data_IF_809859631433
#
_entry.id   IF_809859631433
#
_cell.length_a   1.000
_cell.length_b   1.000
_cell.length_c   1.000
_cell.angle_alpha   90.00
_cell.angle_beta   90.00
_cell.angle_gamma   90.00
#
_symmetry.space_group_name_H-M   'P 1'
#
loop_
_entity.id
_entity.type
_entity.pdbx_description
1 polymer ?
#
# COMPACT_ATOMS: atom_id res chain seq x y z
N UNK A 1 87.85 19.15 -20.99
CA UNK A 1 87.62 20.26 -21.14
C UNK A 1 85.92 20.26 -20.84
N UNK A 2 85.29 21.84 -20.76
CA UNK A 2 84.56 22.21 -20.36
C UNK A 2 83.53 21.53 -19.41
N UNK A 3 83.55 22.69 -18.38
CA UNK A 3 82.52 22.67 -17.27
C UNK A 3 80.94 23.26 -17.31
N UNK A 4 80.41 22.21 -17.00
CA UNK A 4 78.83 23.01 -17.13
C UNK A 4 78.61 22.86 -15.71
N UNK A 5 78.37 23.85 -15.28
CA UNK A 5 77.71 24.52 -13.79
C UNK A 5 76.53 23.68 -13.58
N UNK A 6 76.11 22.82 -12.80
CA UNK A 6 74.70 22.36 -12.38
C UNK A 6 73.87 23.92 -11.06
N UNK A 7 73.11 24.74 -11.60
CA UNK A 7 72.13 25.40 -10.82
C UNK A 7 71.21 24.70 -10.73
N UNK A 8 71.11 24.39 -9.00
CA UNK A 8 70.17 23.79 -8.09
C UNK A 8 68.87 24.35 -8.06
N UNK A 9 67.85 25.03 -8.41
CA UNK A 9 66.95 25.35 -8.67
C UNK A 9 65.61 24.77 -7.37
N UNK A 10 65.81 24.96 -6.08
CA UNK A 10 64.34 24.55 -5.27
C UNK A 10 63.11 25.45 -5.46
N UNK A 11 62.79 24.60 -6.16
CA UNK A 11 60.62 24.63 -6.20
C UNK A 11 60.22 24.77 -4.79
N UNK A 12 60.35 25.78 -4.09
CA UNK A 12 59.00 25.15 -3.33
C UNK A 12 57.42 25.19 -3.71
N UNK A 13 57.07 23.86 -3.57
CA UNK A 13 55.77 24.22 -3.85
C UNK A 13 55.08 23.92 -2.79
N UNK A 14 54.30 24.85 -2.57
CA UNK A 14 53.23 25.14 -0.96
C UNK A 14 51.94 24.62 -1.53
N UNK A 15 51.84 23.50 -1.49
CA UNK A 15 50.56 22.36 -0.98
C UNK A 15 49.37 23.56 -0.32
N UNK A 16 48.56 24.36 -0.97
CA UNK A 16 47.67 24.58 -0.36
C UNK A 16 46.23 23.75 -0.28
N UNK A 17 45.77 22.70 0.95
CA UNK A 17 45.09 22.57 1.74
C UNK A 17 44.32 23.17 1.62
N UNK A 18 43.36 22.72 0.76
CA UNK A 18 41.95 23.58 0.67
C UNK A 18 40.97 22.42 1.61
N UNK A 19 40.74 23.00 2.91
CA UNK A 19 40.14 22.09 3.54
C UNK A 19 38.03 22.39 3.39
N UNK A 20 38.22 21.68 2.48
CA UNK A 20 36.85 22.07 2.12
C UNK A 20 35.96 21.40 3.22
N UNK A 21 35.54 22.11 3.93
CA UNK A 21 33.97 22.09 4.86
C UNK A 21 33.11 21.69 3.91
N UNK A 22 32.81 20.20 3.57
CA UNK A 22 31.96 20.03 3.05
C UNK A 22 30.54 20.10 3.90
N UNK A 23 29.86 21.31 3.99
CA UNK A 23 28.70 21.33 4.89
C UNK A 23 27.30 20.43 4.55
N UNK A 24 27.58 19.14 5.23
CA UNK A 24 26.26 18.38 5.30
C UNK A 24 24.61 18.97 5.42
N UNK A 25 24.54 20.32 4.30
CA UNK A 25 23.15 20.85 4.02
C UNK A 25 22.16 19.24 3.74
N UNK A 26 21.56 18.38 4.37
CA UNK A 26 20.41 17.73 4.03
C UNK A 26 19.61 18.62 2.91
N UNK A 27 19.54 17.86 1.72
CA UNK A 27 19.07 18.28 0.31
C UNK A 27 17.36 19.13 1.05
N UNK A 28 17.39 20.24 1.07
CA UNK A 28 16.03 21.08 0.78
C UNK A 28 15.04 19.80 -0.21
N UNK A 29 13.73 19.61 0.64
CA UNK A 29 12.83 19.33 -0.05
C UNK A 29 12.54 19.88 -1.62
N UNK A 30 12.63 19.25 -3.27
CA UNK A 30 12.78 20.36 -3.98
C UNK A 30 11.19 19.99 -3.78
N UNK A 31 10.69 21.39 -4.16
CA UNK A 31 8.83 21.93 -4.26
C UNK A 31 9.11 21.64 -5.40
N UNK A 32 8.74 20.78 -6.19
CA UNK A 32 7.88 20.71 -7.57
C UNK A 32 7.00 21.74 -7.76
N UNK A 33 7.51 22.32 -8.73
CA UNK A 33 6.73 23.48 -9.50
C UNK A 33 5.64 22.81 -9.63
N UNK A 34 4.23 23.86 -9.09
CA UNK A 34 2.93 23.24 -9.16
C UNK A 34 2.48 22.01 -7.88
N UNK A 35 3.51 21.69 -7.07
CA UNK A 35 2.95 20.95 -6.05
C UNK A 35 1.78 21.51 -5.06
N UNK A 36 0.49 21.26 -4.67
CA UNK A 36 -0.17 21.85 -3.55
C UNK A 36 0.54 21.67 -2.28
N UNK A 37 1.00 22.92 -1.70
CA UNK A 37 1.58 22.85 -0.23
C UNK A 37 0.23 22.45 0.60
N UNK A 38 0.34 21.22 1.24
CA UNK A 38 -0.53 20.71 2.14
C UNK A 38 0.15 21.19 3.92
N UNK A 39 -0.66 21.65 4.70
CA UNK A 39 -0.19 21.97 6.09
C UNK A 39 -1.00 21.16 6.77
N UNK A 40 -0.76 20.24 8.30
CA UNK A 40 -1.42 19.65 8.94
C UNK A 40 -1.48 20.05 10.14
N UNK A 41 -2.80 20.49 10.37
CA UNK A 41 -3.28 21.90 11.58
C UNK A 41 -3.53 20.98 12.92
N UNK A 42 -4.53 20.11 12.45
CA UNK A 42 -4.87 18.93 13.97
C UNK A 42 -4.59 17.70 13.37
N UNK A 43 -4.61 16.92 14.40
CA UNK A 43 -4.88 15.59 14.14
C UNK A 43 -5.58 14.91 15.46
N UNK A 44 -6.40 13.43 15.72
CA UNK A 44 -6.20 12.72 16.70
C UNK A 44 -6.95 11.74 16.29
N UNK A 45 -6.93 10.75 17.06
CA UNK A 45 -7.86 9.45 17.11
C UNK A 45 -8.77 8.90 17.83
N UNK A 46 -9.30 8.17 18.04
CA UNK A 46 -10.69 7.59 19.20
C UNK A 46 -10.19 6.75 20.03
N UNK A 47 -8.84 6.92 20.27
CA UNK A 47 -8.06 5.86 20.93
C UNK A 47 -7.56 7.24 22.42
N UNK A 48 -7.76 6.69 23.58
CA UNK A 48 -7.59 7.59 24.49
C UNK A 48 -6.18 7.98 24.95
N UNK A 49 -5.31 9.32 24.99
CA UNK A 49 -4.62 9.32 25.39
C UNK A 49 -3.23 9.23 24.41
N UNK A 50 -3.39 9.41 23.11
CA UNK A 50 -2.75 8.95 22.05
C UNK A 50 -2.47 10.58 21.63
N UNK A 51 -1.50 10.91 21.70
CA UNK A 51 -1.06 12.57 20.84
C UNK A 51 -0.02 12.63 19.79
N UNK A 52 0.38 11.79 19.51
CA UNK A 52 0.93 11.87 18.92
C UNK A 52 0.60 10.47 17.57
N UNK A 53 0.79 11.23 16.35
CA UNK A 53 0.66 10.94 14.68
C UNK A 53 0.57 9.50 15.02
N UNK A 54 -0.01 8.19 14.88
CA UNK A 54 0.11 6.57 14.76
C UNK A 54 1.62 6.83 13.53
N UNK A 55 2.20 5.49 13.80
CA UNK A 55 3.41 5.02 12.49
C UNK A 55 2.21 4.62 11.74
N UNK A 56 1.58 3.69 11.57
CA UNK A 56 0.46 3.07 10.74
C UNK A 56 -0.19 4.12 9.89
N UNK A 57 -0.28 5.36 10.25
CA UNK A 57 -1.35 6.47 9.26
C UNK A 57 0.06 7.12 8.75
N UNK A 58 0.92 7.55 9.26
CA UNK A 58 2.57 7.83 8.54
C UNK A 58 2.98 7.04 7.74
N UNK A 59 2.80 5.64 7.58
CA UNK A 59 3.39 4.33 6.54
C UNK A 59 1.75 4.13 5.71
N UNK A 60 1.24 4.65 6.00
CA UNK A 60 0.09 4.20 5.12
C UNK A 60 0.29 5.87 3.89
N UNK A 61 0.09 6.81 4.36
CA UNK A 61 0.05 7.99 3.45
C UNK A 61 1.17 7.85 2.70
N UNK A 62 2.46 7.73 3.20
CA UNK A 62 3.72 7.78 2.66
C UNK A 62 3.81 6.51 1.76
N UNK A 63 3.32 5.48 1.99
CA UNK A 63 3.70 3.93 1.17
C UNK A 63 2.72 3.05 0.89
N UNK A 64 1.64 3.24 1.28
CA UNK A 64 0.17 2.47 1.26
C UNK A 64 -0.12 1.32 2.09
N UNK A 65 -0.74 0.39 1.50
CA UNK A 65 -1.06 -0.89 2.26
C UNK A 65 0.50 -1.57 2.35
N UNK A 66 0.83 -2.21 1.26
CA UNK A 66 2.07 -2.56 1.23
C UNK A 66 3.40 -2.42 2.00
N UNK A 67 3.24 -0.53 2.64
CA UNK A 67 3.98 -0.53 3.39
C UNK A 67 3.76 -0.71 5.05
N UNK A 68 2.40 -0.78 5.38
CA UNK A 68 1.78 -1.29 6.88
C UNK A 68 1.96 -2.43 6.73
N UNK A 69 1.79 -3.73 6.23
CA UNK A 69 1.91 -4.75 6.00
C UNK A 69 3.36 -5.66 5.99
N UNK A 70 4.41 -4.15 5.85
CA UNK A 70 5.77 -4.62 6.29
C UNK A 70 6.00 -4.18 8.05
N UNK A 71 5.12 -3.68 8.39
CA UNK A 71 5.83 -3.11 10.08
C UNK A 71 5.17 -4.56 11.12
N UNK A 72 6.19 -4.52 11.75
CA UNK A 72 6.23 -5.73 12.76
C UNK A 72 4.48 -5.74 13.14
N UNK A 73 3.78 -4.95 13.32
CA UNK A 73 2.90 -5.14 14.06
C UNK A 73 1.78 -5.88 13.30
N UNK A 74 1.81 -5.75 12.30
CA UNK A 74 1.03 -6.16 11.06
C UNK A 74 1.71 -7.45 10.04
N UNK A 75 2.87 -7.49 9.98
CA UNK A 75 3.21 -8.35 9.03
C UNK A 75 2.81 -9.80 9.23
N UNK A 76 1.49 -10.47 9.66
CA UNK A 76 0.83 -12.11 9.67
C UNK A 76 -0.39 -11.39 9.33
N UNK A 77 -1.04 -10.19 9.04
CA UNK A 77 -2.29 -9.73 8.75
C UNK A 77 -1.67 -9.27 7.13
N UNK A 78 -3.02 -9.00 6.89
CA UNK A 78 -3.96 -8.69 5.51
C UNK A 78 -4.13 -7.30 6.05
N UNK A 79 -3.69 -5.78 5.40
CA UNK A 79 -4.42 -4.40 6.09
C UNK A 79 -5.74 -3.88 5.12
N UNK A 80 -6.66 -3.43 5.80
CA UNK A 80 -7.14 -2.66 4.87
C UNK A 80 -7.89 -1.16 5.62
N UNK A 81 -7.54 -0.47 4.81
CA UNK A 81 -7.86 1.08 5.17
C UNK A 81 -8.81 1.67 4.55
N UNK A 82 -10.13 2.21 5.22
CA UNK A 82 -10.58 3.06 4.29
C UNK A 82 -10.60 3.91 4.94
N UNK A 83 -10.35 5.30 3.58
CA UNK A 83 -10.19 6.58 3.89
C UNK A 83 -11.34 7.38 3.27
N UNK A 84 -11.87 8.48 3.91
CA UNK A 84 -12.65 9.76 3.49
C UNK A 84 -12.05 10.80 3.89
N UNK A 85 -12.48 12.11 2.95
CA UNK A 85 -12.41 12.95 2.78
C UNK A 85 -13.70 14.06 2.70
N UNK A 86 -13.55 15.35 3.99
CA UNK A 86 -14.78 16.24 4.03
C UNK A 86 -14.47 17.60 4.73
N UNK A 87 -15.19 18.37 4.71
CA UNK A 87 -14.89 19.64 5.16
C UNK A 87 -15.99 19.76 6.96
N UNK A 88 -16.26 18.61 6.75
CA UNK A 88 -17.20 18.49 8.30
C UNK A 88 -16.89 17.14 9.32
N UNK A 89 -15.90 17.50 10.22
CA UNK A 89 -15.74 16.03 11.04
C UNK A 89 -16.80 15.55 11.13
N UNK A 90 -17.52 15.74 11.87
CA UNK A 90 -18.76 14.91 12.74
C UNK A 90 -19.04 13.94 11.39
N UNK A 91 -19.70 14.55 9.76
CA UNK A 91 -19.66 13.58 8.59
C UNK A 91 -19.09 12.49 8.29
N UNK A 92 -17.60 12.39 8.32
CA UNK A 92 -16.50 11.88 8.29
C UNK A 92 -16.20 10.91 9.47
N UNK A 93 -16.21 11.32 10.70
CA UNK A 93 -16.85 10.58 11.55
C UNK A 93 -17.93 9.50 11.95
N UNK A 94 -18.63 9.91 11.32
CA UNK A 94 -19.87 9.04 11.19
C UNK A 94 -20.07 7.97 9.87
N UNK A 95 -18.95 8.60 8.96
CA UNK A 95 -18.46 7.29 7.49
C UNK A 95 -17.72 6.71 8.33
N UNK A 96 -17.01 6.93 9.07
CA UNK A 96 -15.84 5.85 9.25
C UNK A 96 -16.07 5.14 10.08
N UNK A 97 -17.13 5.29 11.32
CA UNK A 97 -18.37 3.96 11.85
C UNK A 97 -18.82 3.40 11.53
N UNK A 98 -19.45 3.57 9.92
CA UNK A 98 -20.01 2.54 9.08
C UNK A 98 -19.06 1.99 7.91
N UNK A 99 -17.86 1.96 8.13
CA UNK A 99 -17.01 1.72 7.02
C UNK A 99 -17.08 0.09 6.99
N UNK A 100 -17.68 -0.55 5.73
CA UNK A 100 -17.96 -1.91 5.42
C UNK A 100 -16.42 -2.60 5.09
N UNK A 101 -15.96 -3.50 5.85
CA UNK A 101 -14.70 -4.06 5.22
C UNK A 101 -14.81 -4.95 4.81
N UNK A 102 -15.82 -5.76 4.85
CA UNK A 102 -16.47 -6.91 4.47
C UNK A 102 -16.18 -6.79 3.04
N UNK A 103 -16.94 -5.83 2.45
CA UNK A 103 -17.09 -5.59 1.01
C UNK A 103 -15.42 -4.90 0.31
N UNK A 104 -14.93 -4.56 0.84
CA UNK A 104 -13.08 -4.08 0.86
C UNK A 104 -12.28 -5.31 0.80
N UNK A 105 -12.83 -6.24 1.71
CA UNK A 105 -11.96 -7.36 1.33
C UNK A 105 -12.45 -8.27 0.19
N UNK A 106 -13.87 -8.11 -0.06
CA UNK A 106 -14.22 -9.06 -0.70
C UNK A 106 -13.91 -8.74 -2.31
N UNK A 107 -13.80 -7.30 -2.53
CA UNK A 107 -13.09 -6.76 -3.81
C UNK A 107 -11.75 -6.98 -4.08
N UNK A 108 -11.14 -6.97 -3.19
CA UNK A 108 -9.62 -6.84 -3.30
C UNK A 108 -9.00 -8.48 -3.08
N UNK A 109 -10.45 -9.90 -2.62
CA UNK A 109 -10.10 -10.96 -3.24
C UNK A 109 -10.37 -11.19 -4.43
N UNK A 110 -11.49 -10.53 -4.51
CA UNK A 110 -11.94 -11.16 -6.60
C UNK A 110 -11.17 -10.42 -7.16
N UNK A 111 -10.25 -9.51 -7.18
CA UNK A 111 -9.66 -8.69 -7.91
C UNK A 111 -7.81 -10.07 -7.79
N UNK A 112 -7.75 -10.41 -6.81
CA UNK A 112 -6.64 -11.55 -6.76
C UNK A 112 -6.78 -12.82 -7.46
N UNK A 113 -8.26 -13.26 -6.97
CA UNK A 113 -8.50 -14.53 -7.62
C UNK A 113 -8.44 -14.10 -9.18
N UNK A 114 -9.15 -12.80 -9.85
CA UNK A 114 -8.89 -13.03 -11.07
C UNK A 114 -8.09 -13.03 -12.28
N UNK A 115 -6.97 -12.05 -11.27
CA UNK A 115 -5.67 -12.06 -11.79
C UNK A 115 -4.71 -13.15 -11.67
N UNK A 116 -5.11 -14.25 -10.88
CA UNK A 116 -4.60 -15.66 -10.45
C UNK A 116 -4.66 -16.58 -11.46
N UNK A 117 -6.39 -16.28 -11.82
CA UNK A 117 -7.05 -16.96 -13.10
C UNK A 117 -6.61 -16.64 -14.73
N UNK A 118 -6.77 -15.63 -14.67
CA UNK A 118 -6.25 -14.97 -15.84
C UNK A 118 -4.78 -15.51 -15.98
N UNK A 119 -3.53 -15.38 -14.97
CA UNK A 119 -2.50 -15.73 -15.73
C UNK A 119 -2.05 -17.23 -15.68
N UNK A 120 -2.81 -18.07 -15.40
CA UNK A 120 -3.01 -19.36 -15.05
C UNK A 120 -3.86 -19.84 -16.73
N UNK A 121 -4.98 -19.00 -16.97
CA UNK A 121 -5.62 -19.26 -18.64
C UNK A 121 -4.67 -18.74 -19.48
N UNK A 122 -3.75 -18.18 -19.64
CA UNK A 122 -2.99 -17.46 -20.78
C UNK A 122 -2.39 -18.67 -21.41
N UNK A 123 -2.88 -19.67 -21.93
CA UNK A 123 -2.39 -21.10 -22.67
C UNK A 123 -3.34 -21.80 -23.36
N UNK A 124 -4.89 -21.47 -22.81
CA UNK A 124 -5.73 -22.33 -23.28
C UNK A 124 -7.12 -21.17 -23.90
N UNK A 125 -7.46 -21.05 -25.00
CA UNK A 125 -8.66 -20.69 -25.93
C UNK A 125 -9.98 -20.49 -25.48
N UNK A 126 -10.05 -21.80 -25.06
CA UNK A 126 -11.34 -22.00 -25.43
C UNK A 126 -12.82 -21.64 -24.05
N UNK A 127 -13.83 -21.19 -24.64
CA UNK A 127 -14.76 -20.12 -24.10
C UNK A 127 -15.19 -20.84 -22.78
N UNK A 128 -15.33 -22.29 -22.96
CA UNK A 128 -15.93 -23.07 -21.28
C UNK A 128 -14.70 -22.57 -19.85
N UNK A 129 -13.73 -22.45 -21.17
CA UNK A 129 -13.08 -22.45 -19.40
C UNK A 129 -13.10 -21.09 -19.05
N UNK A 130 -12.92 -20.16 -19.86
CA UNK A 130 -13.59 -18.23 -18.97
C UNK A 130 -14.64 -18.65 -18.17
N UNK A 131 -15.85 -18.82 -18.74
CA UNK A 131 -16.46 -19.53 -17.64
C UNK A 131 -16.73 -19.71 -16.79
N UNK A 132 -16.16 -20.70 -16.05
CA UNK A 132 -16.13 -21.54 -14.92
C UNK A 132 -14.96 -20.29 -13.98
N UNK A 133 -14.24 -19.66 -14.73
CA UNK A 133 -13.70 -18.95 -13.80
C UNK A 133 -13.42 -17.54 -13.44
N UNK A 134 -14.67 -16.93 -14.68
CA UNK A 134 -15.59 -15.78 -14.05
C UNK A 134 -16.79 -16.42 -13.17
N UNK A 135 -17.39 -17.87 -13.12
CA UNK A 135 -17.93 -18.22 -11.82
C UNK A 135 -16.96 -18.16 -10.42
N UNK A 136 -15.82 -18.68 -10.41
CA UNK A 136 -14.72 -18.50 -8.86
C UNK A 136 -14.61 -17.16 -8.46
N UNK A 137 -14.46 -16.20 -9.65
CA UNK A 137 -14.36 -14.72 -9.78
C UNK A 137 -15.64 -14.06 -8.84
N UNK A 138 -16.84 -14.19 -9.38
CA UNK A 138 -18.04 -13.68 -9.05
C UNK A 138 -18.25 -13.92 -7.80
N UNK A 139 -17.89 -15.38 -7.67
CA UNK A 139 -18.71 -16.14 -6.03
C UNK A 139 -17.31 -15.48 -5.37
N UNK A 140 -16.37 -15.10 -5.36
CA UNK A 140 -15.48 -14.43 -4.40
C UNK A 140 -15.62 -13.20 -4.45
N UNK A 141 -15.93 -12.28 -5.07
CA UNK A 141 -16.84 -10.74 -4.79
C UNK A 141 -18.27 -11.16 -4.01
N UNK A 142 -18.96 -12.09 -3.73
CA UNK A 142 -19.72 -11.99 -3.14
C UNK A 142 -19.49 -12.85 -2.13
N UNK A 143 -18.97 -13.70 -1.46
CA UNK A 143 -18.28 -14.36 -0.37
C UNK A 143 -18.42 -13.60 0.75
N UNK A 144 -18.52 -13.82 1.58
CA UNK A 144 -18.43 -13.07 3.19
C UNK A 144 -17.14 -13.87 3.77
N UNK A 145 -16.49 -13.12 4.02
CA UNK A 145 -15.31 -13.33 4.97
C UNK A 145 -15.03 -12.91 6.27
N UNK A 146 -14.72 -13.56 7.07
CA UNK A 146 -15.17 -13.72 8.52
C UNK A 146 -13.75 -13.13 9.41
N UNK A 147 -13.25 -12.63 10.33
CA UNK A 147 -12.15 -12.49 11.43
C UNK A 147 -11.41 -10.72 10.85
N UNK A 148 -11.95 -10.64 10.35
CA UNK A 148 -11.80 -8.91 10.03
C UNK A 148 -11.64 -8.38 11.69
N UNK A 149 -10.73 -7.66 11.69
CA UNK A 149 -10.65 -6.63 13.24
C UNK A 149 -10.37 -5.12 12.90
N UNK A 150 -11.50 -4.19 13.60
CA UNK A 150 -11.11 -2.81 13.79
C UNK A 150 -9.88 -2.71 14.50
N UNK A 151 -8.85 -2.14 14.24
CA UNK A 151 -7.63 -1.91 14.68
C UNK A 151 -7.83 -0.21 15.66
N UNK A 152 -8.01 0.80 14.65
CA UNK A 152 -7.47 1.78 14.89
C UNK A 152 -8.50 2.68 13.89
N UNK A 153 -8.50 3.77 14.73
CA UNK A 153 -9.26 5.32 13.17
C UNK A 153 -8.86 6.30 13.59
N UNK A 154 -8.17 7.18 12.88
CA UNK A 154 -7.56 8.79 12.94
C UNK A 154 -7.99 9.31 11.71
N UNK A 155 -8.35 10.89 12.68
CA UNK A 155 -8.29 11.75 11.49
C UNK A 155 -7.27 12.77 11.52
N UNK A 156 -7.18 13.69 10.47
CA UNK A 156 -6.15 14.68 10.26
C UNK A 156 -7.24 15.97 9.96
N UNK A 157 -6.66 16.93 10.30
CA UNK A 157 -7.19 18.54 9.88
C UNK A 157 -6.27 18.86 8.79
N UNK A 158 -6.15 18.83 7.22
CA UNK A 158 -4.98 19.95 6.55
C UNK A 158 -6.17 20.96 5.87
N UNK A 159 -4.78 22.14 5.59
CA UNK A 159 -4.81 22.32 5.26
C UNK A 159 -3.83 22.50 3.64
N UNK A 160 -4.85 23.04 2.49
CA UNK A 160 -4.15 23.00 1.25
C UNK A 160 -4.02 24.06 0.77
N UNK A 161 -3.34 24.38 0.41
CA UNK A 161 -3.11 25.98 -0.70
C UNK A 161 -3.21 25.97 -2.21
N UNK A 162 -4.27 26.81 -2.17
CA UNK A 162 -4.33 27.47 -3.46
C UNK A 162 -2.75 27.36 -4.42
N UNK A 163 -1.95 26.49 -5.60
CA UNK A 163 -1.25 26.77 -6.37
C UNK A 163 -1.11 27.96 -6.54
N UNK A 164 -1.41 28.58 -6.92
CA UNK A 164 -1.47 30.39 -7.79
C UNK A 164 -2.05 30.84 -6.61
N UNK A 165 -2.01 31.01 -5.53
CA UNK A 165 -2.12 31.89 -4.37
C UNK A 165 -2.36 31.38 -2.76
N UNK A 166 -0.88 31.48 -2.46
CA UNK A 166 -0.72 31.11 -0.98
C UNK A 166 -1.45 31.90 -0.08
N UNK A 167 -2.00 32.61 -0.12
CA UNK A 167 -3.46 33.33 0.58
C UNK A 167 -4.67 33.01 0.44
N UNK A 168 -5.17 31.72 -0.40
CA UNK A 168 -6.04 30.98 -0.47
C UNK A 168 -6.02 29.79 0.04
N UNK A 169 -6.85 29.08 0.73
CA UNK A 169 -6.79 27.44 1.20
C UNK A 169 -8.00 27.43 1.77
N UNK A 170 -7.94 25.67 1.58
CA UNK A 170 -8.98 25.08 1.61
C UNK A 170 -8.41 24.18 2.89
N UNK A 171 -9.50 24.18 4.21
CA UNK A 171 -9.20 22.89 5.05
C UNK A 171 -10.46 22.14 4.92
N UNK A 172 -9.33 20.79 5.27
CA UNK A 172 -10.33 19.46 5.21
C UNK A 172 -10.22 18.41 5.88
N UNK A 173 -10.80 17.36 6.20
CA UNK A 173 -10.30 16.47 7.16
C UNK A 173 -10.30 15.60 7.03
N UNK A 174 -9.32 14.48 6.52
CA UNK A 174 -8.97 12.84 5.79
C UNK A 174 -9.19 12.03 7.40
N UNK A 175 -10.12 10.80 7.22
CA UNK A 175 -10.36 10.12 8.48
C UNK A 175 -9.87 8.79 7.60
N UNK A 176 -8.84 7.91 8.33
CA UNK A 176 -8.81 6.41 8.25
C UNK A 176 -9.18 5.45 9.28
N UNK A 177 -9.34 4.11 8.72
CA UNK A 177 -10.40 3.30 9.23
C UNK A 177 -9.38 2.49 8.99
N UNK A 178 -8.33 1.37 10.00
CA UNK A 178 -7.34 0.43 9.88
C UNK A 178 -8.06 -0.81 10.25
N UNK A 179 -8.72 -1.78 9.47
CA UNK A 179 -8.58 -3.10 9.41
C UNK A 179 -7.60 -4.17 9.53
N UNK A 180 -7.57 -5.12 10.17
CA UNK A 180 -6.42 -6.53 9.59
C UNK A 180 -7.57 -7.44 10.05
N UNK A 181 -6.58 -8.71 8.90
CA UNK A 181 -7.17 -10.19 9.22
C UNK A 181 -5.87 -11.00 8.81
N UNK A 182 -5.85 -11.78 9.52
CA UNK A 182 -5.02 -12.95 9.69
C UNK A 182 -4.57 -13.59 8.41
N UNK A 183 -3.54 -13.36 7.57
CA UNK A 183 -3.47 -13.99 5.90
C UNK A 183 -3.76 -15.40 6.38
N UNK A 184 -3.61 -15.96 7.69
CA UNK A 184 -3.79 -17.61 7.10
C UNK A 184 -4.96 -17.78 7.59
N UNK A 185 -5.78 -16.92 7.91
CA UNK A 185 -7.63 -17.23 7.71
C UNK A 185 -7.90 -16.79 6.87
N UNK A 186 -7.80 -15.70 5.63
CA UNK A 186 -8.50 -15.00 4.89
C UNK A 186 -7.87 -15.90 3.98
N UNK A 187 -6.66 -16.66 3.56
CA UNK A 187 -6.06 -17.38 2.46
C UNK A 187 -6.91 -18.85 2.84
N UNK A 188 -6.90 -19.30 3.76
CA UNK A 188 -8.05 -20.66 4.46
C UNK A 188 -9.09 -20.27 3.57
N UNK A 189 -10.07 -19.45 3.83
CA UNK A 189 -11.40 -18.94 3.65
C UNK A 189 -11.52 -19.05 1.91
N UNK A 190 -9.98 -18.47 1.16
CA UNK A 190 -10.22 -18.32 -0.03
C UNK A 190 -10.07 -19.89 -0.59
N UNK A 191 -9.38 -20.20 -0.34
CA UNK A 191 -8.85 -22.02 -0.73
C UNK A 191 -10.47 -22.54 -0.93
N UNK A 192 -10.77 -22.14 0.38
CA UNK A 192 -12.33 -23.22 0.70
C UNK A 192 -13.22 -22.98 0.16
N UNK A 193 -13.33 -21.90 -0.43
CA UNK A 193 -14.33 -21.16 -1.54
C UNK A 193 -14.27 -21.81 -2.70
N UNK A 194 -12.77 -21.39 -3.58
CA UNK A 194 -12.79 -22.28 -4.64
C UNK A 194 -12.84 -23.48 -4.58
N UNK A 195 -12.60 -24.07 -3.78
CA UNK A 195 -12.94 -26.22 -3.65
C UNK A 195 -14.43 -26.43 -3.77
N UNK A 196 -15.07 -25.30 -2.99
CA UNK A 196 -16.27 -25.71 -2.89
C UNK A 196 -17.27 -25.34 -3.88
N UNK A 197 -16.57 -24.70 -5.25
CA UNK A 197 -17.33 -24.21 -6.69
C UNK A 197 -16.44 -25.18 -7.40
N UNK A 198 -15.38 -25.67 -7.00
CA UNK A 198 -14.72 -26.80 -7.91
C UNK A 198 -15.27 -28.22 -8.09
N UNK A 199 -16.15 -28.46 -6.50
CA UNK A 199 -16.57 -29.63 -6.56
C UNK A 199 -18.15 -29.75 -6.91
N UNK A 200 -18.83 -28.52 -7.26
CA UNK A 200 -20.54 -28.36 -7.56
C UNK A 200 -20.11 -28.39 -8.94
N UNK A 201 -19.31 -28.20 -9.60
CA UNK A 201 -19.43 -28.07 -10.95
C UNK A 201 -18.48 -29.53 -11.56
N UNK A 202 -19.91 -30.35 -12.52
CA UNK A 202 -19.95 -31.39 -12.75
C UNK A 202 -19.09 -31.66 -14.23
N UNK A 203 -18.22 -32.05 -14.69
CA UNK A 203 -17.69 -32.11 -16.04
C UNK A 203 -16.70 -31.07 -15.82
N UNK A 204 -15.99 -30.72 -14.97
CA UNK A 204 -14.81 -29.83 -15.04
C UNK A 204 -13.48 -30.87 -15.63
N UNK A 205 -12.91 -30.10 -16.83
CA UNK A 205 -11.84 -30.60 -17.65
C UNK A 205 -11.08 -30.72 -16.87
N UNK A 206 -9.60 -31.83 -17.28
CA UNK A 206 -8.48 -31.82 -16.55
C UNK A 206 -7.58 -30.36 -16.63
N UNK A 207 -7.82 -29.93 -17.92
CA UNK A 207 -6.91 -28.42 -18.14
C UNK A 207 -7.29 -27.95 -17.02
N UNK A 208 -8.55 -27.46 -16.46
CA UNK A 208 -9.80 -26.32 -15.61
C UNK A 208 -8.91 -27.09 -14.30
N UNK A 209 -9.34 -28.55 -13.85
CA UNK A 209 -8.25 -29.31 -12.29
C UNK A 209 -6.66 -28.30 -12.50
N UNK A 210 -6.21 -28.70 -13.46
CA UNK A 210 -4.57 -28.20 -13.32
C UNK A 210 -4.76 -26.84 -13.02
N UNK A 211 -5.65 -25.76 -13.63
CA UNK A 211 -5.38 -24.45 -13.43
C UNK A 211 -5.97 -24.32 -12.33
N UNK A 212 -6.43 -24.78 -11.68
CA UNK A 212 -7.08 -24.60 -10.11
C UNK A 212 -5.66 -25.14 -9.24
N UNK A 213 -5.26 -26.22 -9.37
CA UNK A 213 -4.54 -26.75 -8.63
C UNK A 213 -3.21 -25.58 -8.25
N UNK A 214 -2.76 -25.30 -9.69
CA UNK A 214 -1.59 -24.04 -9.58
C UNK A 214 -2.00 -23.01 -9.48
N UNK A 215 -3.32 -22.50 -9.04
CA UNK A 215 -3.78 -21.25 -8.63
C UNK A 215 -3.40 -21.09 -7.07
N UNK A 216 -4.12 -22.56 -6.48
CA UNK A 216 -4.16 -22.76 -5.32
C UNK A 216 -2.34 -22.76 -4.93
N UNK A 217 -1.81 -23.45 -5.05
CA UNK A 217 -0.24 -23.68 -5.11
C UNK A 217 0.30 -22.61 -5.04
N UNK A 218 -0.09 -21.26 -5.86
CA UNK A 218 0.27 -19.81 -5.75
C UNK A 218 -0.32 -19.49 -4.48
N UNK A 219 -1.31 -19.45 -4.11
CA UNK A 219 -1.83 -18.97 -2.90
C UNK A 219 -1.56 -19.32 -1.41
N UNK A 220 -1.06 -20.87 -1.55
CA UNK A 220 -0.19 -21.12 -0.54
C UNK A 220 1.10 -20.72 0.02
N UNK A 221 1.91 -20.39 -1.22
CA UNK A 221 3.30 -19.73 -0.99
C UNK A 221 3.40 -17.93 -1.14
N UNK A 222 2.20 -17.43 -1.65
CA UNK A 222 2.19 -15.81 -1.87
C UNK A 222 1.34 -15.13 -1.11
N UNK A 223 0.27 -16.05 -0.35
CA UNK A 223 -1.25 -15.67 -0.05
C UNK A 223 -2.01 -14.73 -1.05
N UNK A 224 -2.91 -14.42 -0.72
CA UNK A 224 -3.73 -13.18 -1.55
C UNK A 224 -3.50 -12.06 -2.00
#
# INVERSE_FOLDING_TARGET
MTRIKTILLLAVTSIFIITSCASNKEPEPQELEGSVKTEVLEHKGTALGINELPVWVDTYVSTGISGLEKLSDYQGSYCFVGEEIGTNLDAVQTWASTFDVSREIAATVSSRVDSLFTGASSGSPDGDYGTYFENIVKASANATYSGARKINDWWILIRRYDPDSRKKHTDEYRVFVLYTIEKETLDQQVLNMIDAIAAETEGTSDAQKTAINNVKKIMESEGI
#
